data_IF_220023959333
#
_entry.id   IF_220023959333
#
_cell.length_a   1.000
_cell.length_b   1.000
_cell.length_c   1.000
_cell.angle_alpha   90.00
_cell.angle_beta   90.00
_cell.angle_gamma   90.00
#
_symmetry.space_group_name_H-M   'P 1'
#
loop_
_entity.id
_entity.type
_entity.pdbx_description
1 polymer ?
#
# COMPACT_ATOMS: atom_id res chain seq x y z
N UNK A 1 25.09 15.92 11.71
CA UNK A 1 23.99 16.70 10.91
C UNK A 1 22.95 15.98 10.96
N UNK A 2 21.62 16.61 11.63
CA UNK A 2 20.48 15.59 11.47
C UNK A 2 20.16 15.39 10.04
N UNK A 3 19.38 14.54 9.67
CA UNK A 3 18.85 14.47 8.55
C UNK A 3 17.13 14.18 8.52
N UNK A 4 17.00 15.08 8.43
CA UNK A 4 15.89 15.55 8.70
C UNK A 4 14.45 14.97 7.38
N UNK A 5 13.42 14.79 7.46
CA UNK A 5 12.39 14.49 6.81
C UNK A 5 12.79 15.12 5.36
N UNK A 6 12.88 16.35 4.72
CA UNK A 6 12.98 16.75 3.95
C UNK A 6 14.08 16.75 3.02
N UNK A 7 15.16 16.50 3.95
CA UNK A 7 17.12 15.94 3.20
C UNK A 7 16.44 14.82 2.50
N UNK A 8 16.20 13.32 3.41
CA UNK A 8 15.56 12.41 2.77
C UNK A 8 14.83 12.22 1.83
N UNK A 9 13.56 12.79 1.55
CA UNK A 9 12.72 12.95 0.08
C UNK A 9 14.02 13.65 -1.18
N UNK A 10 14.33 15.00 -0.77
CA UNK A 10 15.32 15.49 -1.63
C UNK A 10 16.30 14.56 -2.07
N UNK A 11 16.66 13.96 -1.40
CA UNK A 11 17.85 12.51 -1.75
C UNK A 11 16.65 11.45 -2.71
N UNK A 12 16.17 11.32 -2.37
CA UNK A 12 15.35 10.23 -3.25
C UNK A 12 14.77 10.60 -4.34
N UNK A 13 14.00 11.87 -4.15
CA UNK A 13 13.99 12.55 -5.50
C UNK A 13 15.21 12.92 -6.69
N UNK A 14 15.87 12.84 -6.34
CA UNK A 14 17.28 13.18 -6.66
C UNK A 14 17.82 11.56 -7.47
N UNK A 15 17.97 10.71 -6.50
CA UNK A 15 18.03 9.40 -7.15
C UNK A 15 17.01 8.87 -7.94
N UNK A 16 15.63 8.72 -7.80
CA UNK A 16 14.66 8.65 -8.57
C UNK A 16 14.41 9.17 -10.00
N UNK A 17 14.94 10.56 -9.99
CA UNK A 17 14.84 11.28 -10.64
C UNK A 17 13.08 11.80 -11.16
N UNK A 18 12.96 11.58 -10.02
CA UNK A 18 11.16 12.09 -10.24
C UNK A 18 10.55 12.18 -9.27
N UNK A 19 9.53 13.33 -9.17
CA UNK A 19 9.07 13.50 -7.77
C UNK A 19 7.69 13.11 -7.78
N UNK A 20 7.21 11.73 -8.80
CA UNK A 20 6.03 11.03 -8.77
C UNK A 20 5.54 10.44 -7.34
N UNK A 21 4.79 10.87 -6.84
CA UNK A 21 4.96 10.45 -5.74
C UNK A 21 3.38 8.91 -5.70
N UNK A 22 3.30 7.40 -5.31
CA UNK A 22 2.45 6.65 -5.37
C UNK A 22 1.37 6.96 -4.33
N UNK A 23 -0.01 6.51 -4.66
CA UNK A 23 -1.06 6.73 -3.82
C UNK A 23 -1.18 5.35 -3.34
N UNK A 24 -1.35 4.30 -2.19
CA UNK A 24 -1.58 3.46 -2.19
C UNK A 24 -3.00 2.83 -1.22
N UNK A 25 -4.01 2.82 -1.71
CA UNK A 25 -5.40 3.21 -1.39
C UNK A 25 -6.36 2.37 -1.89
N UNK A 26 -6.19 0.83 -1.16
CA UNK A 26 -6.21 0.00 -1.98
C UNK A 26 -8.29 -0.59 -1.31
N UNK A 27 -8.78 -1.22 -2.40
CA UNK A 27 -10.60 -1.04 -2.44
C UNK A 27 -10.37 -2.36 -2.93
N UNK A 28 -10.79 -3.21 -1.73
CA UNK A 28 -10.84 -5.17 -1.68
C UNK A 28 -11.56 -5.38 -3.25
N UNK A 29 -13.04 -5.14 -3.24
CA UNK A 29 -13.43 -5.33 -4.48
C UNK A 29 -12.73 -4.69 -5.64
N UNK A 30 -11.96 -3.86 -6.08
CA UNK A 30 -11.21 -3.40 -7.23
C UNK A 30 -9.82 -4.05 -7.20
N UNK A 31 -9.46 -5.28 -6.11
CA UNK A 31 -8.38 -6.24 -5.93
C UNK A 31 -8.11 -7.27 -7.36
N UNK A 32 -7.05 -7.34 -7.93
CA UNK A 32 -6.71 -8.89 -8.83
C UNK A 32 -7.81 -10.18 -8.18
N UNK A 33 -8.32 -10.53 -8.81
CA UNK A 33 -9.01 -12.06 -8.73
C UNK A 33 -8.08 -12.99 -8.21
N UNK A 34 -6.87 -13.21 -8.79
CA UNK A 34 -5.78 -13.82 -7.80
C UNK A 34 -5.64 -13.53 -6.56
N UNK A 35 -5.16 -12.11 -5.69
CA UNK A 35 -5.20 -12.26 -4.85
C UNK A 35 -6.95 -12.41 -3.83
N UNK A 36 -7.49 -12.04 -4.50
CA UNK A 36 -8.99 -12.84 -3.88
C UNK A 36 -9.48 -13.95 -3.75
N UNK A 37 -8.58 -14.61 -4.28
CA UNK A 37 -9.01 -16.49 -4.95
C UNK A 37 -8.40 -17.00 -4.12
N UNK A 38 -8.08 -17.00 -2.66
CA UNK A 38 -7.56 -17.70 -1.46
C UNK A 38 -9.14 -17.72 -0.99
N UNK A 39 -9.66 -18.82 -1.58
CA UNK A 39 -11.56 -18.68 -1.62
C UNK A 39 -12.19 -19.79 -0.27
N UNK A 40 -11.38 -20.52 0.51
CA UNK A 40 -11.85 -20.96 1.24
C UNK A 40 -12.30 -20.27 2.26
N UNK A 41 -12.32 -19.15 2.19
CA UNK A 41 -13.30 -17.83 4.04
C UNK A 41 -13.16 -16.65 3.41
N UNK A 42 -13.22 -16.50 1.87
CA UNK A 42 -13.13 -15.12 1.98
C UNK A 42 -14.61 -14.06 1.74
N UNK A 43 -15.43 -14.02 2.37
CA UNK A 43 -16.42 -13.27 2.52
C UNK A 43 -16.00 -12.02 2.28
N UNK A 44 -17.10 -11.11 1.58
CA UNK A 44 -16.97 -9.51 2.36
C UNK A 44 -17.33 -9.17 3.40
N UNK A 45 -17.80 -10.16 4.00
CA UNK A 45 -18.34 -9.65 5.71
C UNK A 45 -17.12 -10.61 6.57
N UNK A 46 -16.08 -11.78 6.23
CA UNK A 46 -14.65 -11.86 6.98
C UNK A 46 -14.20 -10.83 6.53
N UNK A 47 -13.78 -9.77 7.86
CA UNK A 47 -12.86 -8.73 7.63
C UNK A 47 -11.52 -9.25 7.62
N UNK A 48 -11.57 -10.63 8.15
CA UNK A 48 -9.63 -11.06 8.54
C UNK A 48 -9.41 -11.71 6.84
N UNK A 49 -10.61 -12.12 6.11
CA UNK A 49 -9.81 -12.29 4.70
C UNK A 49 -9.68 -11.21 4.04
N UNK A 50 -10.40 -9.63 4.16
CA UNK A 50 -10.29 -8.74 3.54
C UNK A 50 -8.94 -7.90 3.43
N UNK A 51 -8.38 -8.11 4.88
CA UNK A 51 -6.98 -7.26 5.22
C UNK A 51 -6.29 -8.69 4.97
N UNK A 52 -6.29 -9.87 5.38
CA UNK A 52 -5.00 -10.35 4.65
C UNK A 52 -4.82 -10.03 3.08
N UNK A 53 -5.87 -10.33 1.96
CA UNK A 53 -5.84 -9.61 0.64
C UNK A 53 -5.65 -8.00 0.70
N UNK A 54 -5.35 -7.31 1.52
CA UNK A 54 -5.26 -5.98 1.44
C UNK A 54 -3.96 -6.30 1.59
N UNK A 55 -3.30 -6.93 2.38
CA UNK A 55 -2.03 -6.74 3.22
C UNK A 55 -1.31 -6.88 2.02
N UNK A 56 -1.83 -8.66 1.28
CA UNK A 56 -0.90 -8.92 0.32
C UNK A 56 -0.58 -8.11 -1.08
N UNK A 57 -1.72 -7.30 -1.30
CA UNK A 57 -1.61 -6.51 -2.79
C UNK A 57 -0.89 -5.94 -2.12
N UNK A 58 -0.64 -4.21 -1.01
CA UNK A 58 -0.41 -3.39 -0.28
C UNK A 58 1.47 -4.21 -0.62
N UNK A 59 1.86 -4.75 0.05
CA UNK A 59 2.83 -5.29 0.45
C UNK A 59 3.61 -5.60 -1.67
N UNK A 60 2.83 -6.25 -2.36
CA UNK A 60 3.62 -6.60 -3.67
C UNK A 60 3.10 -5.39 -4.43
N UNK A 61 2.56 -4.53 -4.38
CA UNK A 61 2.35 -3.30 -4.90
C UNK A 61 3.71 -2.29 -4.64
N UNK A 62 4.06 -2.03 -3.13
CA UNK A 62 4.93 -1.59 -2.66
C UNK A 62 6.47 -2.03 -3.07
N UNK A 63 6.74 -3.42 -3.03
CA UNK A 63 8.34 -3.75 -3.64
C UNK A 63 8.08 -3.35 -5.02
N UNK A 64 7.34 -3.51 -5.97
CA UNK A 64 7.45 -3.39 -7.28
C UNK A 64 7.72 -1.85 -7.27
N UNK A 65 6.96 -0.17 -6.43
CA UNK A 65 7.09 0.51 -6.67
C UNK A 65 8.38 1.72 -5.98
N UNK A 66 8.74 0.77 -5.22
CA UNK A 66 9.78 1.63 -4.14
C UNK A 66 10.88 2.11 -4.85
N UNK A 67 11.71 0.94 -5.94
CA UNK A 67 12.59 0.89 -6.65
C UNK A 67 12.35 2.17 -7.60
N UNK A 68 11.04 2.91 -7.86
CA UNK A 68 10.88 3.30 -8.80
C UNK A 68 10.37 4.82 -8.11
N UNK A 69 9.54 5.09 -7.25
CA UNK A 69 9.34 6.29 -6.65
C UNK A 69 9.99 6.95 -5.65
N UNK A 70 9.79 8.20 -5.22
CA UNK A 70 10.54 8.85 -3.95
C UNK A 70 9.87 8.78 -2.68
N UNK A 71 8.96 8.57 -2.80
CA UNK A 71 7.29 7.90 -1.54
C UNK A 71 6.31 7.16 -2.19
N UNK A 72 5.96 7.08 -1.01
CA UNK A 72 4.58 6.25 -1.42
C UNK A 72 3.41 7.13 0.07
N UNK A 73 2.61 7.96 -0.93
CA UNK A 73 1.44 8.22 -0.23
C UNK A 73 0.25 6.83 0.72
N UNK A 74 -0.11 6.77 2.08
CA UNK A 74 -1.24 6.01 2.11
C UNK A 74 -2.55 6.82 2.64
N UNK A 75 -3.76 6.87 2.37
CA UNK A 75 -4.94 7.48 3.15
C UNK A 75 -5.77 6.44 3.95
N UNK A 76 -5.37 6.65 5.57
CA UNK A 76 -5.97 5.62 6.40
C UNK A 76 -7.55 5.38 6.43
N UNK A 77 -8.28 6.37 5.47
CA UNK A 77 -9.54 5.83 5.46
C UNK A 77 -9.69 4.38 4.62
N UNK A 78 -8.93 3.95 3.97
CA UNK A 78 -9.05 3.14 3.18
C UNK A 78 -8.40 1.54 3.91
N UNK A 79 -7.80 1.77 5.57
CA UNK A 79 -7.49 0.86 6.18
C UNK A 79 -8.73 0.49 7.35
N UNK A 80 -9.04 2.24 8.07
CA UNK A 80 -9.43 2.00 8.97
C UNK A 80 -10.70 1.71 8.92
N UNK A 81 -11.60 1.17 7.89
CA UNK A 81 -12.66 0.42 7.71
C UNK A 81 -12.64 -1.30 8.21
N UNK A 82 -11.62 -1.56 8.38
CA UNK A 82 -11.17 -2.69 9.26
C UNK A 82 -10.69 -2.85 10.78
N UNK A 83 -11.43 -2.03 10.68
CA UNK A 83 -11.01 -1.61 12.50
C UNK A 83 -9.63 -1.72 13.11
N UNK A 84 -9.32 -2.03 14.05
CA UNK A 84 -7.87 -2.66 14.71
C UNK A 84 -7.09 -3.27 13.88
N UNK A 85 -7.19 -4.34 12.87
CA UNK A 85 -6.29 -4.92 12.25
C UNK A 85 -5.92 -4.51 10.59
N UNK A 86 -7.05 -3.36 10.14
CA UNK A 86 -6.17 -2.15 9.53
C UNK A 86 -5.14 -1.17 9.39
#
# INVERSE_FOLDING_TARGET
>A
MSSHFADRLFDAVKSKKTSLIVGLDPVYNRLPSVIKSHRDMNDEFDAAAAVDAIFDFCTQAMRIIAPMVPAVKMNIAFFEKYLWEG
#
